data_IF_314788091137
#
_entry.id   IF_314788091137
#
_cell.length_a   1.000
_cell.length_b   1.000
_cell.length_c   1.000
_cell.angle_alpha   90.00
_cell.angle_beta   90.00
_cell.angle_gamma   90.00
#
_symmetry.space_group_name_H-M   'P 1'
#
loop_
_entity.id
_entity.type
_entity.pdbx_description
1 polymer ?
#
# COMPACT_ATOMS: atom_id res chain seq x y z
N UNK A 1 28.31 -12.45 -9.88
CA UNK A 1 27.87 -12.09 -8.66
C UNK A 1 28.28 -11.44 -7.20
N UNK A 2 29.76 -11.38 -6.97
CA UNK A 2 30.78 -11.04 -5.99
C UNK A 2 30.70 -9.23 -5.78
N UNK A 3 30.79 -8.75 -7.15
CA UNK A 3 30.96 -7.56 -7.83
C UNK A 3 29.39 -6.91 -7.36
N UNK A 4 28.22 -8.16 -7.55
CA UNK A 4 26.89 -7.34 -6.78
C UNK A 4 26.53 -7.05 -5.47
N UNK A 5 27.09 -8.43 -4.54
CA UNK A 5 27.36 -8.56 -3.26
C UNK A 5 27.67 -7.08 -2.35
N UNK A 6 29.28 -6.68 -3.63
CA UNK A 6 29.86 -5.85 -2.74
C UNK A 6 29.05 -4.09 -3.09
N UNK A 7 28.77 -4.23 -4.44
CA UNK A 7 27.25 -3.05 -4.52
C UNK A 7 26.12 -2.60 -3.43
N UNK A 8 25.42 -4.05 -3.09
CA UNK A 8 24.59 -4.04 -2.03
C UNK A 8 24.84 -3.75 -0.90
N UNK A 9 26.04 -4.59 0.03
CA UNK A 9 26.86 -3.87 1.04
C UNK A 9 26.90 -2.34 1.22
N UNK A 10 27.50 -1.99 0.18
CA UNK A 10 28.02 -0.68 -0.14
C UNK A 10 27.04 0.12 -0.10
N UNK A 11 25.68 0.18 -0.14
CA UNK A 11 24.77 0.92 -0.88
C UNK A 11 24.21 1.71 0.27
N UNK A 12 24.24 3.05 0.12
CA UNK A 12 23.50 4.22 1.16
C UNK A 12 22.20 3.49 1.23
N UNK A 13 22.00 3.71 2.49
CA UNK A 13 20.04 2.92 2.58
C UNK A 13 19.79 4.07 3.95
N UNK A 14 18.47 4.56 3.38
CA UNK A 14 17.64 5.67 4.03
C UNK A 14 18.81 7.16 4.08
N UNK A 15 19.63 7.63 3.36
CA UNK A 15 20.56 8.36 3.56
C UNK A 15 19.65 9.95 3.00
N UNK A 16 18.87 10.76 4.03
CA UNK A 16 18.51 12.06 4.28
C UNK A 16 19.45 13.01 3.20
N UNK A 17 19.46 14.37 3.44
CA UNK A 17 18.23 14.74 4.48
C UNK A 17 16.44 14.19 4.36
N UNK A 18 16.07 13.88 5.32
CA UNK A 18 13.98 13.47 5.51
C UNK A 18 13.97 14.83 6.21
N UNK A 19 12.57 15.30 6.09
CA UNK A 19 11.77 16.04 6.76
C UNK A 19 11.52 15.69 7.65
N UNK A 20 11.70 16.36 8.93
CA UNK A 20 11.31 16.04 10.76
C UNK A 20 10.20 15.40 10.68
N UNK A 21 9.79 14.44 11.91
CA UNK A 21 9.24 14.26 11.93
C UNK A 21 8.78 14.26 13.48
N UNK A 22 7.67 14.53 14.37
CA UNK A 22 7.93 14.69 15.98
C UNK A 22 6.51 13.99 15.94
N UNK A 23 6.91 13.28 17.16
CA UNK A 23 5.91 12.34 17.23
C UNK A 23 4.51 12.66 17.99
N UNK A 24 4.48 13.87 18.53
CA UNK A 24 3.36 14.71 19.77
C UNK A 24 2.41 14.71 18.18
N UNK A 25 3.15 15.43 16.95
CA UNK A 25 1.88 15.68 16.09
C UNK A 25 1.27 14.82 15.38
N UNK A 26 1.67 13.28 15.64
CA UNK A 26 1.06 12.42 15.11
C UNK A 26 -0.74 12.71 14.87
N UNK A 27 -1.39 13.12 15.99
CA UNK A 27 -2.47 13.04 16.18
C UNK A 27 -3.49 11.88 16.49
N UNK A 28 -4.58 11.79 16.95
CA UNK A 28 -5.68 10.41 17.20
C UNK A 28 -6.05 9.67 16.01
N UNK A 29 -6.44 10.52 14.82
CA UNK A 29 -6.71 9.82 13.78
C UNK A 29 -5.96 9.51 12.58
N UNK A 30 -5.74 7.77 12.21
CA UNK A 30 -4.46 7.76 11.21
C UNK A 30 -4.84 8.18 9.94
N UNK A 31 -5.61 8.04 9.93
CA UNK A 31 -5.76 8.89 8.68
C UNK A 31 -5.78 10.09 7.97
N UNK A 32 -5.73 11.35 9.23
CA UNK A 32 -4.96 12.39 8.83
C UNK A 32 -3.49 12.51 8.89
N UNK A 33 -3.32 11.54 9.43
CA UNK A 33 -1.41 11.66 9.42
C UNK A 33 -1.35 11.16 8.20
N UNK A 34 -1.98 10.16 7.28
CA UNK A 34 -1.46 9.37 6.28
C UNK A 34 -1.87 10.73 4.73
N UNK A 35 -2.71 11.54 5.44
CA UNK A 35 -3.03 12.57 4.22
C UNK A 35 -2.14 13.47 4.38
N UNK A 36 -1.72 13.90 5.53
CA UNK A 36 -0.35 15.05 6.01
C UNK A 36 0.79 14.63 4.95
N UNK A 37 1.04 12.88 5.29
CA UNK A 37 2.16 12.26 4.81
C UNK A 37 2.01 12.21 2.92
N UNK A 38 0.64 12.26 2.47
CA UNK A 38 0.88 11.85 1.17
C UNK A 38 1.24 13.37 0.48
N UNK A 39 0.62 14.11 0.84
CA UNK A 39 1.17 14.86 0.94
C UNK A 39 2.02 16.05 0.78
N UNK A 40 2.68 15.63 1.37
CA UNK A 40 4.26 16.03 1.99
C UNK A 40 5.30 14.86 1.01
N UNK A 41 4.55 13.65 0.85
CA UNK A 41 5.17 12.67 -0.78
C UNK A 41 4.97 13.36 -2.00
N UNK A 42 3.96 13.87 -1.81
CA UNK A 42 3.82 15.02 -3.31
C UNK A 42 4.14 16.15 -3.29
N UNK A 43 4.44 17.23 -2.55
CA UNK A 43 5.48 18.00 -2.89
C UNK A 43 6.77 17.90 -2.55
N UNK A 44 7.15 17.30 -2.28
CA UNK A 44 8.56 16.55 -2.54
C UNK A 44 9.25 15.68 -3.39
N UNK A 45 8.24 15.32 -4.66
CA UNK A 45 8.45 15.13 -5.67
C UNK A 45 8.38 13.84 -5.64
N UNK A 46 7.81 12.80 -4.91
CA UNK A 46 7.57 11.26 -4.94
C UNK A 46 6.71 10.93 -6.14
N UNK A 47 7.69 9.90 -6.73
CA UNK A 47 6.76 9.27 -8.25
C UNK A 47 5.75 8.30 -7.66
N UNK A 48 4.33 8.59 -8.02
CA UNK A 48 3.45 7.61 -7.52
C UNK A 48 2.94 7.72 -6.18
N UNK A 49 3.25 8.98 -5.47
CA UNK A 49 2.85 8.47 -4.09
C UNK A 49 1.90 7.52 -3.60
N UNK A 50 0.51 7.32 -4.33
CA UNK A 50 -0.35 6.70 -4.28
C UNK A 50 -0.41 5.14 -4.96
N UNK A 51 0.64 4.86 -5.22
CA UNK A 51 0.97 3.87 -4.75
C UNK A 51 1.15 3.10 -4.21
N UNK A 52 1.24 1.47 -3.85
CA UNK A 52 0.96 0.87 -2.19
C UNK A 52 0.92 -0.31 -3.21
N UNK A 53 1.78 -1.42 -1.59
CA UNK A 53 1.84 -2.79 -1.93
C UNK A 53 0.61 -3.09 -0.96
N UNK A 54 0.41 -4.31 -1.35
CA UNK A 54 -1.23 -4.90 -0.89
C UNK A 54 -0.75 -6.23 -0.55
N UNK A 55 -0.74 -6.39 0.41
CA UNK A 55 -0.40 -8.07 0.71
C UNK A 55 -1.77 -8.87 1.44
N UNK A 56 -1.37 -10.11 0.99
CA UNK A 56 -2.66 -10.85 0.96
C UNK A 56 -2.40 -12.23 1.45
N UNK A 57 -3.39 -13.03 2.06
CA UNK A 57 -2.60 -14.46 2.17
C UNK A 57 -3.52 -15.53 1.10
N UNK A 58 -3.27 -16.79 1.23
CA UNK A 58 -3.55 -17.99 0.46
C UNK A 58 -4.57 -18.77 1.21
N UNK A 59 -5.27 -20.06 1.02
CA UNK A 59 -5.57 -20.71 1.54
C UNK A 59 -5.09 -21.61 2.44
N UNK A 60 -3.82 -21.44 1.92
CA UNK A 60 -2.71 -22.60 2.77
C UNK A 60 -1.82 -21.97 4.10
N UNK A 61 -1.56 -20.63 3.80
CA UNK A 61 -1.36 -19.67 4.70
C UNK A 61 -0.09 -18.60 3.88
N UNK A 62 0.26 -18.84 3.34
CA UNK A 62 0.85 -18.30 1.75
C UNK A 62 0.98 -16.89 1.23
N UNK A 63 1.92 -15.81 1.96
CA UNK A 63 1.94 -14.73 1.48
C UNK A 63 2.15 -13.96 0.10
N UNK A 64 1.11 -13.33 -0.53
CA UNK A 64 1.46 -12.92 -1.75
C UNK A 64 1.42 -11.25 -1.80
N UNK A 65 1.98 -10.47 -2.62
CA UNK A 65 2.50 -9.03 -2.41
C UNK A 65 2.41 -8.31 -4.09
N UNK A 66 2.24 -7.08 -3.92
CA UNK A 66 2.19 -6.66 -5.27
C UNK A 66 1.83 -5.28 -5.12
N UNK A 67 2.63 -4.27 -6.01
CA UNK A 67 1.56 -2.88 -6.18
C UNK A 67 0.51 -2.69 -6.71
N UNK A 68 -0.49 -2.01 -5.96
CA UNK A 68 -1.98 -1.20 -6.20
C UNK A 68 -1.77 0.34 -6.08
N UNK A 69 -3.20 0.69 -6.98
CA UNK A 69 -2.92 2.18 -6.69
C UNK A 69 -4.02 2.26 -5.90
N UNK A 70 -3.70 3.43 -4.65
CA UNK A 70 -5.10 3.71 -4.03
C UNK A 70 -5.90 4.65 -4.43
N UNK A 71 -7.38 4.30 -4.47
CA UNK A 71 -7.84 5.15 -5.47
C UNK A 71 -8.87 6.25 -4.31
N UNK A 72 -9.05 5.77 -3.34
CA UNK A 72 -9.56 7.12 -2.32
C UNK A 72 -9.28 6.94 -0.62
N UNK A 73 -9.59 7.28 0.03
CA UNK A 73 -9.27 7.57 1.31
C UNK A 73 -10.30 8.38 2.15
N UNK A 74 -11.00 7.94 3.09
CA UNK A 74 -11.99 8.73 4.32
C UNK A 74 -11.73 8.51 5.95
N UNK A 75 -12.61 8.68 6.59
CA UNK A 75 -12.10 8.24 7.84
C UNK A 75 -12.79 6.71 8.32
N UNK A 76 -13.27 5.86 7.01
CA UNK A 76 -13.38 4.78 7.19
C UNK A 76 -12.35 3.57 7.01
N UNK A 77 -11.85 4.16 5.84
CA UNK A 77 -10.19 3.55 5.64
C UNK A 77 -9.79 3.72 4.13
N UNK A 78 -9.09 2.77 3.69
CA UNK A 78 -8.02 3.16 2.43
C UNK A 78 -8.69 2.55 1.07
N UNK A 79 -9.14 3.15 0.28
CA UNK A 79 -9.79 2.32 -0.96
C UNK A 79 -9.23 2.00 -2.52
N UNK A 80 -9.08 0.80 -2.71
CA UNK A 80 -8.22 0.35 -4.01
C UNK A 80 -9.28 -1.08 -4.76
N UNK A 81 -9.30 -0.85 -6.12
CA UNK A 81 -10.08 -1.71 -7.02
C UNK A 81 -9.34 -2.73 -7.27
N UNK A 82 -9.74 -3.97 -7.46
CA UNK A 82 -9.20 -5.17 -8.61
C UNK A 82 -10.28 -5.90 -8.90
N UNK A 83 -9.73 -7.28 -9.56
CA UNK A 83 -11.16 -8.28 -10.49
C UNK A 83 -11.25 -9.18 -8.82
N UNK A 84 -12.34 -9.31 -8.78
CA UNK A 84 -12.95 -10.63 -8.05
C UNK A 84 -11.78 -11.49 -8.42
N UNK A 85 -12.02 -11.97 -9.34
CA UNK A 85 -11.78 -13.35 -10.19
C UNK A 85 -9.93 -13.33 -10.29
N UNK A 86 -9.34 -12.47 -9.64
CA UNK A 86 -8.11 -12.52 -10.33
C UNK A 86 -7.30 -12.98 -8.73
N UNK A 87 -6.28 -13.67 -8.54
CA UNK A 87 -5.29 -14.31 -7.66
C UNK A 87 -5.41 -13.30 -5.94
N UNK A 88 -5.56 -12.42 -6.55
CA UNK A 88 -5.79 -11.73 -4.84
C UNK A 88 -7.19 -11.37 -4.18
N UNK A 89 -8.52 -11.43 -5.76
CA UNK A 89 -9.47 -11.00 -5.31
C UNK A 89 -10.19 -12.56 -4.84
N UNK A 90 -9.80 -13.85 -5.23
CA UNK A 90 -10.00 -14.84 -4.45
C UNK A 90 -9.45 -15.02 -3.35
N UNK A 91 -8.05 -14.78 -2.61
CA UNK A 91 -7.42 -14.46 -2.04
C UNK A 91 -8.25 -13.57 -0.79
N UNK A 92 -8.79 -12.41 -0.96
CA UNK A 92 -9.27 -11.56 -0.44
C UNK A 92 -10.92 -11.88 -0.04
N UNK A 93 -11.75 -12.84 -0.93
CA UNK A 93 -12.70 -13.36 -0.66
C UNK A 93 -12.72 -14.31 0.12
N UNK A 94 -11.70 -15.37 0.32
CA UNK A 94 -11.55 -16.18 1.43
C UNK A 94 -10.99 -16.01 2.65
N UNK A 95 -9.80 -14.91 2.66
CA UNK A 95 -9.18 -14.65 3.96
C UNK A 95 -9.58 -12.81 3.37
N UNK A 96 -10.20 -12.12 4.04
CA UNK A 96 -10.77 -10.64 4.20
C UNK A 96 -9.04 -9.77 4.83
N UNK A 97 -8.51 -10.37 5.29
CA UNK A 97 -7.53 -9.82 5.61
C UNK A 97 -6.33 -9.59 4.90
N UNK A 98 -5.94 -8.34 5.08
CA UNK A 98 -4.73 -7.12 4.36
C UNK A 98 -3.98 -6.77 5.11
N UNK A 99 -2.90 -6.33 4.02
CA UNK A 99 -2.09 -5.02 4.99
C UNK A 99 -1.73 -4.20 3.25
N UNK A 100 -1.89 -3.14 3.54
CA UNK A 100 -1.09 -2.09 2.94
C UNK A 100 -0.05 -1.70 3.16
N UNK A 101 1.08 -1.02 2.06
CA UNK A 101 2.67 -0.77 2.58
C UNK A 101 2.86 0.53 1.69
N UNK A 102 2.80 1.86 2.11
CA UNK A 102 3.19 2.66 1.78
C UNK A 102 4.40 3.20 1.73
N UNK A 103 5.83 3.47 0.77
CA UNK A 103 7.12 3.50 1.12
C UNK A 103 7.56 4.87 0.13
N UNK A 104 7.85 6.16 0.83
CA UNK A 104 8.12 7.46 0.56
C UNK A 104 9.51 7.69 0.63
N UNK A 105 10.21 6.98 -0.38
CA UNK A 105 12.24 6.97 -0.20
C UNK A 105 12.60 8.19 -0.05
N UNK A 106 11.84 9.16 -0.64
CA UNK A 106 12.69 10.88 -0.78
C UNK A 106 12.36 11.23 0.47
N UNK A 107 11.08 11.11 1.38
CA UNK A 107 10.81 11.72 2.59
C UNK A 107 11.33 10.83 4.13
N UNK A 108 11.47 9.75 3.61
CA UNK A 108 12.25 9.02 4.70
C UNK A 108 10.81 8.01 5.25
N UNK A 109 9.49 7.96 4.78
CA UNK A 109 8.38 7.72 5.63
C UNK A 109 7.54 6.34 4.60
N UNK A 110 7.40 5.36 6.21
CA UNK A 110 6.23 4.67 5.87
C UNK A 110 5.40 4.87 6.00
N UNK A 111 4.17 3.86 5.92
CA UNK A 111 3.04 3.90 6.03
C UNK A 111 2.37 2.39 6.27
N UNK A 112 2.78 1.47 7.27
CA UNK A 112 2.11 0.04 7.18
C UNK A 112 0.38 -0.10 7.72
N UNK A 113 -0.13 -0.43 7.29
CA UNK A 113 -2.00 -0.67 7.69
C UNK A 113 -2.13 -2.14 7.35
N UNK A 114 -2.59 -2.46 8.75
CA UNK A 114 -3.41 -3.93 8.82
C UNK A 114 -4.79 -3.89 9.21
N UNK A 115 -5.53 -4.67 8.27
CA UNK A 115 -7.49 -4.45 8.21
C UNK A 115 -7.71 -5.52 7.74
N UNK A 116 -9.08 -5.41 7.38
CA UNK A 116 -9.99 -6.10 6.62
C UNK A 116 -9.90 -5.54 5.05
N UNK A 117 -10.14 -6.03 3.98
CA UNK A 117 -11.02 -5.83 2.55
C UNK A 117 -12.51 -5.82 2.71
N UNK A 118 -13.43 -4.41 2.40
CA UNK A 118 -14.78 -4.80 2.14
C UNK A 118 -15.07 -4.53 1.03
N UNK A 119 -15.40 -5.45 0.31
CA UNK A 119 -16.28 -5.17 -1.08
C UNK A 119 -17.19 -3.99 -0.52
N UNK A 120 -17.56 -2.96 -1.43
CA UNK A 120 -18.11 -1.75 -1.54
C UNK A 120 -19.41 -1.92 -2.24
N UNK A 121 -19.77 -2.93 -3.09
CA UNK A 121 -21.19 -3.76 -3.56
C UNK A 121 -20.64 -2.69 -5.31
N UNK A 122 -21.89 -3.87 -5.89
CA UNK A 122 -21.85 -3.40 -7.33
C UNK A 122 -22.19 -1.87 -7.65
N UNK A 123 -22.74 -0.86 -7.35
CA UNK A 123 -22.65 0.26 -7.39
C UNK A 123 -21.79 1.55 -7.11
N UNK A 124 -20.50 1.25 -6.11
CA UNK A 124 -19.49 1.70 -6.12
C UNK A 124 -18.71 1.19 -6.91
N UNK A 125 -18.62 0.08 -7.38
CA UNK A 125 -17.52 -0.65 -7.91
C UNK A 125 -18.21 0.14 -9.28
N UNK A 126 -19.06 0.03 -9.54
CA UNK A 126 -19.70 0.40 -11.39
C UNK A 126 -19.09 1.87 -11.18
N UNK A 127 -19.33 2.60 -10.42
CA UNK A 127 -18.91 3.93 -10.46
C UNK A 127 -17.30 4.30 -10.68
N UNK A 128 -16.57 3.83 -9.68
CA UNK A 128 -15.08 3.43 -9.84
C UNK A 128 -14.98 3.04 -11.24
N UNK A 129 -15.31 1.87 -11.93
CA UNK A 129 -14.78 1.48 -13.29
C UNK A 129 -15.59 2.42 -13.95
N UNK A 130 -15.95 3.21 -14.33
CA UNK A 130 -16.92 4.39 -15.16
C UNK A 130 -15.78 5.21 -15.31
N UNK A 131 -15.20 5.73 -14.39
CA UNK A 131 -14.59 6.95 -13.78
C UNK A 131 -13.21 6.45 -14.83
N UNK A 132 -12.47 5.24 -15.11
CA UNK A 132 -11.21 5.06 -15.30
C UNK A 132 -11.75 5.10 -17.08
N UNK A 133 -10.22 5.22 -17.67
CA UNK A 133 -10.15 5.73 -19.47
C UNK A 133 -10.41 4.42 -19.77
N UNK A 134 -10.74 4.41 -21.19
CA UNK A 134 -10.96 3.43 -22.28
C UNK A 134 -10.30 2.09 -22.22
N UNK A 135 -8.89 2.82 -22.35
CA UNK A 135 -8.05 1.64 -22.36
C UNK A 135 -7.72 0.86 -21.04
N UNK A 136 -8.28 1.54 -20.19
CA UNK A 136 -8.33 0.74 -18.84
C UNK A 136 -9.52 -0.08 -18.24
N UNK A 137 -10.46 0.82 -18.83
CA UNK A 137 -11.79 -0.13 -18.92
C UNK A 137 -11.66 -1.70 -19.69
N UNK A 138 -11.57 -1.40 -20.93
CA UNK A 138 -10.84 -2.16 -21.88
C UNK A 138 -9.89 -3.35 -21.38
N UNK A 139 -8.92 -2.87 -20.71
CA UNK A 139 -7.84 -4.15 -20.21
C UNK A 139 -8.46 -4.82 -18.66
N UNK A 140 -9.66 -4.43 -18.12
CA UNK A 140 -10.14 -5.00 -17.31
C UNK A 140 -11.20 -5.52 -17.32
N UNK A 141 -11.52 -5.78 -18.90
CA UNK A 141 -12.61 -6.53 -19.28
C UNK A 141 -12.19 -7.76 -20.26
N UNK A 142 -10.93 -7.77 -20.14
CA UNK A 142 -10.28 -8.90 -20.69
C UNK A 142 -10.06 -9.90 -19.64
N UNK A 143 -10.57 -9.98 -18.17
CA UNK A 143 -11.13 -10.72 -17.23
C UNK A 143 -9.77 -11.86 -17.14
N UNK A 144 -8.92 -11.66 -17.80
CA UNK A 144 -7.59 -12.67 -17.82
C UNK A 144 -6.60 -12.22 -16.44
N UNK A 145 -6.36 -11.39 -15.67
CA UNK A 145 -5.77 -10.64 -14.56
C UNK A 145 -5.35 -12.43 -14.07
N UNK A 146 -4.14 -12.55 -13.91
CA UNK A 146 -3.50 -13.82 -13.48
C UNK A 146 -3.29 -15.00 -13.82
N UNK A 147 -3.93 -14.90 -15.06
CA UNK A 147 -3.47 -15.93 -15.78
C UNK A 147 -2.21 -16.12 -16.83
N UNK A 148 -2.12 -16.78 -17.01
CA UNK A 148 -0.81 -17.26 -18.26
C UNK A 148 -1.09 -16.82 -19.88
N UNK A 149 -0.19 -15.92 -20.03
CA UNK A 149 -0.65 -15.06 -21.31
C UNK A 149 0.22 -16.47 -22.36
N UNK A 150 0.14 -16.60 -23.62
CA UNK A 150 0.68 -17.88 -23.99
C UNK A 150 1.31 -16.76 -25.47
N UNK A 151 0.66 -16.25 -25.67
CA UNK A 151 0.80 -15.01 -26.86
C UNK A 151 1.05 -13.44 -26.63
N UNK A 152 1.52 -12.37 -26.77
CA UNK A 152 1.58 -11.11 -26.86
C UNK A 152 0.24 -10.89 -27.92
N UNK A 153 0.33 -11.05 -29.05
CA UNK A 153 -0.60 -11.11 -29.73
C UNK A 153 -2.19 -11.47 -29.28
N UNK A 154 -2.25 -12.24 -28.05
CA UNK A 154 -3.45 -13.05 -28.11
C UNK A 154 -4.31 -11.63 -27.31
N UNK A 155 -3.04 -10.81 -26.33
CA UNK A 155 -3.72 -9.89 -25.81
C UNK A 155 -3.98 -8.22 -26.60
N UNK A 156 -3.18 -8.25 -27.24
CA UNK A 156 -3.28 -6.89 -28.24
C UNK A 156 -4.59 -6.95 -29.11
N UNK A 157 -4.93 -8.36 -29.39
CA UNK A 157 -6.55 -8.66 -30.36
C UNK A 157 -7.67 -8.39 -28.90
N UNK A 158 -7.28 -9.22 -27.90
CA UNK A 158 -8.51 -8.93 -27.36
C UNK A 158 -8.54 -7.63 -26.65
N UNK A 159 -7.47 -6.53 -26.58
CA UNK A 159 -7.59 -5.35 -26.06
C UNK A 159 -8.25 -4.27 -27.35
N UNK A 160 -7.84 -4.70 -28.17
CA UNK A 160 -8.86 -3.75 -29.35
C UNK A 160 -10.10 -3.95 -29.07
N UNK A 161 -10.42 -5.33 -29.27
CA UNK A 161 -11.95 -6.00 -29.03
C UNK A 161 -12.61 -5.60 -28.31
N UNK A 162 -12.06 -5.33 -26.68
CA UNK A 162 -13.06 -5.06 -25.60
C UNK A 162 -12.40 -3.25 -25.53
N UNK A 163 -11.79 -2.25 -26.37
CA UNK A 163 -11.86 -1.14 -26.57
C UNK A 163 -13.05 -0.86 -27.68
N UNK A 164 -13.56 -1.16 -28.10
CA UNK A 164 -14.60 -1.26 -29.02
C UNK A 164 -15.37 -1.27 -28.61
N UNK A 165 -16.39 -2.20 -27.76
CA UNK A 165 -17.00 -2.53 -27.33
C UNK A 165 -17.10 -1.68 -26.10
N UNK A 166 -15.98 -1.12 -25.34
CA UNK A 166 -16.32 0.28 -24.38
C UNK A 166 -16.92 1.50 -25.50
N UNK A 167 -16.42 1.48 -26.59
CA UNK A 167 -16.83 2.96 -27.65
C UNK A 167 -17.96 2.72 -27.45
N UNK A 168 -18.88 1.44 -27.86
CA UNK A 168 -20.41 1.21 -28.58
C UNK A 168 -21.04 1.01 -27.36
N UNK A 169 -20.69 1.01 -25.91
CA UNK A 169 -21.29 1.00 -25.15
C UNK A 169 -20.54 1.52 -23.59
N UNK A 170 -20.67 2.66 -23.43
CA UNK A 170 -20.06 3.21 -22.86
C UNK A 170 -20.45 3.72 -21.13
N UNK A 171 -21.62 2.43 -20.92
CA UNK A 171 -21.94 2.28 -19.80
C UNK A 171 -21.76 0.94 -19.11
N UNK A 172 -20.92 0.25 -20.01
CA UNK A 172 -20.41 -0.91 -20.05
C UNK A 172 -19.66 -1.06 -18.64
N UNK A 173 -20.01 -2.68 -17.72
CA UNK A 173 -19.46 -2.44 -16.75
C UNK A 173 -18.40 -3.87 -16.36
N UNK A 174 -17.45 -4.14 -15.88
CA UNK A 174 -16.92 -5.60 -15.72
C UNK A 174 -18.08 -5.85 -14.20
N UNK A 175 -18.38 -7.16 -14.44
CA UNK A 175 -19.04 -7.65 -13.61
C UNK A 175 -17.86 -8.06 -12.21
N UNK A 176 -17.09 -8.27 -12.87
CA UNK A 176 -15.59 -9.11 -11.94
C UNK A 176 -15.42 -7.58 -10.86
N UNK A 177 -15.22 -6.60 -11.40
CA UNK A 177 -14.51 -5.23 -11.04
C UNK A 177 -15.00 -5.17 -9.52
N UNK A 178 -14.47 -4.80 -8.80
CA UNK A 178 -14.66 -4.45 -7.48
C UNK A 178 -13.97 -3.33 -6.61
N UNK A 179 -14.41 -2.69 -6.31
CA UNK A 179 -14.16 -1.76 -4.95
C UNK A 179 -13.90 -1.88 -4.09
N UNK A 180 -12.81 -2.39 -3.46
CA UNK A 180 -12.99 -2.73 -1.84
C UNK A 180 -12.31 -1.15 -1.03
N UNK A 181 -12.80 -1.21 0.03
CA UNK A 181 -12.33 -0.12 1.10
C UNK A 181 -11.38 -1.42 2.44
N UNK A 182 -9.99 -1.18 2.74
CA UNK A 182 -9.78 -1.78 3.73
C UNK A 182 -9.65 -0.71 5.04
N UNK A 183 -10.65 -1.52 5.88
CA UNK A 183 -10.72 -0.77 7.63
C UNK A 183 -9.62 -1.16 8.08
N UNK A 184 -8.76 -0.53 8.68
CA UNK A 184 -7.74 -0.57 9.78
C UNK A 184 -8.20 -1.60 10.61
N UNK A 185 -7.20 -2.02 11.56
CA UNK A 185 -7.57 -2.50 12.79
C UNK A 185 -6.09 -1.95 13.55
N UNK A 186 -5.22 -1.66 12.82
CA UNK A 186 -3.63 -1.45 13.05
C UNK A 186 -3.33 -0.34 12.44
N UNK A 187 -2.32 0.73 12.39
CA UNK A 187 -1.78 1.63 11.52
C UNK A 187 -0.51 2.20 12.15
N UNK A 188 0.75 1.56 11.53
CA UNK A 188 1.99 1.73 12.08
C UNK A 188 2.91 2.75 11.03
N UNK A 189 2.47 4.12 11.33
CA UNK A 189 3.25 5.04 10.81
C UNK A 189 5.17 4.69 11.12
N UNK A 190 5.79 5.10 10.49
CA UNK A 190 7.39 4.83 10.44
C UNK A 190 7.94 6.60 9.43
N UNK A 191 8.88 6.96 10.89
CA UNK A 191 9.56 7.68 10.15
C UNK A 191 10.91 7.64 10.37
N UNK A 192 12.11 8.53 9.43
CA UNK A 192 12.96 7.92 9.70
C UNK A 192 13.55 9.80 10.45
N UNK A 193 13.87 9.52 11.78
CA UNK A 193 14.10 10.69 12.38
C UNK A 193 15.32 11.04 12.31
N UNK A 194 17.16 10.19 11.38
CA UNK A 194 18.00 10.64 11.86
C UNK A 194 18.61 9.67 11.22
N UNK A 195 19.36 9.90 10.51
CA UNK A 195 20.38 9.28 9.89
C UNK A 195 21.50 9.68 9.80
N UNK A 196 22.22 8.83 11.14
CA UNK A 196 23.76 9.02 12.07
C UNK A 196 24.85 8.89 11.23
N UNK A 197 25.55 9.45 11.00
CA UNK A 197 26.85 9.40 10.08
C UNK A 197 27.44 8.13 10.57
N UNK A 198 27.59 7.38 9.73
CA UNK A 198 28.26 6.11 9.78
C UNK A 198 29.81 6.66 9.80
N UNK A 199 30.59 6.41 10.56
CA UNK A 199 31.51 6.26 11.64
C UNK A 199 32.65 5.69 10.55
N UNK A 200 33.85 6.41 9.61
CA UNK A 200 34.20 6.38 8.81
C UNK A 200 35.34 4.65 9.43
N UNK A 201 35.25 3.76 8.55
CA UNK A 201 35.87 2.49 9.02
C UNK A 201 37.67 2.32 8.79
N UNK A 202 38.33 2.02 9.04
CA UNK A 202 39.22 1.75 9.12
C UNK A 202 39.25 0.25 7.91
N UNK A 203 40.20 0.26 7.64
CA UNK A 203 40.29 -0.94 6.49
C UNK A 203 40.03 -2.33 6.88
N UNK A 204 38.79 -3.46 6.59
CA UNK A 204 39.30 -4.83 6.87
C UNK A 204 37.52 -5.19 7.71
N UNK A 205 36.87 -4.61 7.94
CA UNK A 205 35.54 -4.96 8.33
C UNK A 205 33.88 -4.59 7.74
N UNK A 206 33.48 -5.52 7.02
CA UNK A 206 32.17 -4.92 6.25
C UNK A 206 30.76 -5.43 7.19
N UNK A 207 30.63 -4.36 7.91
CA UNK A 207 29.39 -4.67 8.82
C UNK A 207 28.42 -3.31 8.58
N UNK A 208 27.96 -2.71 7.68
CA UNK A 208 27.84 -1.00 7.95
C UNK A 208 26.56 -0.83 9.04
N UNK A 209 26.51 -0.91 10.52
CA UNK A 209 25.63 -0.36 11.36
C UNK A 209 24.84 0.77 10.73
N UNK A 210 23.47 0.40 10.02
CA UNK A 210 22.78 1.68 9.78
C UNK A 210 21.77 2.01 10.90
N UNK A 211 22.29 3.23 11.88
CA UNK A 211 20.85 3.18 13.06
C UNK A 211 20.02 4.17 12.20
N UNK A 212 18.52 3.29 11.98
CA UNK A 212 17.46 3.88 11.69
C UNK A 212 16.78 3.96 13.11
N UNK A 213 16.55 4.62 13.83
CA UNK A 213 15.56 4.83 15.21
C UNK A 213 13.89 5.09 13.99
N UNK A 214 13.47 4.05 14.06
CA UNK A 214 12.12 3.78 13.10
C UNK A 214 11.73 4.12 14.32
N UNK A 215 10.60 4.93 14.78
CA UNK A 215 8.98 5.16 15.78
C UNK A 215 8.03 4.12 14.77
N UNK A 216 7.41 3.21 15.58
CA UNK A 216 6.17 2.33 15.60
C UNK A 216 4.96 3.45 16.33
N UNK A 217 3.76 3.66 15.68
CA UNK A 217 2.79 4.16 16.13
C UNK A 217 1.87 2.74 15.90
N UNK A 218 1.25 2.39 16.64
CA UNK A 218 -0.28 1.30 16.65
C UNK A 218 -1.43 2.27 17.21
N UNK A 219 -1.79 2.25 16.17
CA UNK A 219 -3.22 3.04 16.35
C UNK A 219 -4.16 1.70 16.29
N UNK A 220 -4.85 1.36 17.24
CA UNK A 220 -6.19 0.32 17.63
C UNK A 220 -7.35 1.37 16.63
N UNK A 221 -7.86 1.08 15.46
CA UNK A 221 -8.82 2.03 15.30
C UNK A 221 -9.94 1.83 15.41
N UNK A 222 -10.27 3.75 15.81
CA UNK A 222 -11.97 3.80 17.06
C UNK A 222 -12.53 4.02 15.97
N UNK A 223 -14.06 2.94 15.71
CA UNK A 223 -14.70 3.80 14.85
C UNK A 223 -15.90 5.04 15.28
N UNK A 224 -16.11 5.92 14.64
CA UNK A 224 -16.61 7.28 14.89
C UNK A 224 -17.89 7.15 15.74
N UNK A 225 -18.54 5.88 14.88
CA UNK A 225 -19.91 5.41 15.37
C UNK A 225 -20.13 4.95 16.82
N UNK A 226 -18.82 4.15 17.23
CA UNK A 226 -18.85 3.35 18.30
C UNK A 226 -17.59 3.24 19.23
N UNK A 227 -17.97 4.47 19.32
CA UNK A 227 -16.47 4.59 20.98
C UNK A 227 -16.45 3.43 21.58
N UNK A 228 -15.62 2.82 21.85
CA UNK A 228 -15.36 1.20 22.21
C UNK A 228 -15.68 1.44 23.70
N UNK A 229 -16.64 -0.18 23.75
CA UNK A 229 -16.86 -0.34 25.18
C UNK A 229 -15.88 -1.43 25.63
N UNK A 230 -14.16 -0.57 25.20
CA UNK A 230 -12.89 -1.99 25.74
C UNK A 230 -12.65 -0.84 26.79
N UNK A 231 -12.88 -1.47 27.81
CA UNK A 231 -11.99 -1.68 29.22
C UNK A 231 -11.16 -0.51 28.99
N UNK A 232 -10.73 0.08 30.13
CA UNK A 232 -10.10 1.18 31.35
C UNK A 232 -8.60 0.26 31.38
N UNK A 233 -7.42 0.36 30.19
CA UNK A 233 -7.02 -0.50 30.29
C UNK A 233 -5.82 -0.57 29.10
N UNK A 234 -6.43 -0.70 27.86
CA UNK A 234 -5.64 -0.26 26.50
C UNK A 234 -5.21 1.41 26.86
N UNK A 235 -4.40 1.96 26.97
CA UNK A 235 -3.45 3.07 26.82
C UNK A 235 -3.64 2.81 25.30
N UNK A 236 -3.32 3.82 24.39
CA UNK A 236 -1.98 3.96 23.86
C UNK A 236 -0.70 4.02 24.22
N UNK A 237 -0.05 2.62 23.91
CA UNK A 237 1.49 2.49 23.87
C UNK A 237 1.89 2.70 22.91
N UNK A 238 2.98 4.10 23.01
CA UNK A 238 4.14 4.44 22.44
C UNK A 238 5.03 3.28 22.89
N UNK A 239 5.08 2.47 21.60
CA UNK A 239 6.09 1.39 21.77
C UNK A 239 7.46 2.42 20.80
N UNK A 240 7.97 2.59 21.87
CA UNK A 240 9.44 2.92 21.33
C UNK A 240 10.05 1.59 21.30
N UNK A 241 10.06 1.09 20.16
CA UNK A 241 11.15 -0.19 19.56
C UNK A 241 12.54 0.12 18.81
N UNK A 242 13.37 0.51 19.25
CA UNK A 242 14.87 0.63 18.30
C UNK A 242 15.06 -0.80 18.14
N UNK A 243 14.58 -0.47 16.51
CA UNK A 243 15.38 -1.56 15.37
C UNK A 243 16.61 -1.41 15.12
N UNK A 244 17.69 -2.36 14.93
CA UNK A 244 18.84 -2.44 14.49
C UNK A 244 18.47 -4.00 13.25
N UNK A 245 18.74 -3.24 12.29
CA UNK A 245 19.02 -3.79 10.62
C UNK A 245 19.87 -4.00 10.82
#
# INVERSE_FOLDING_TARGET
>A
MEQIRKKIRSSKTLAGPFPPFHTDAAGEYPHELFLEWFQEAFENGVHEPHSMTLSTVDLDGTPDARVLILKDIDEKGWYFASSSVSNKGRQIGTNPEVALTFYWSLIGRQLRIRGKAIPMGKELSAKDFLNRGIVARATALIDKQSSILVKRQDFDEALREQMNRVRQTPDLVSSSWTLYRVEAKEVFPISVLRALPTPARDEGQSCSRLFIQCFFYIYPYRHPLFPSVLDKGFQQRLHLREYFL
#
